data_IF_062830775382
#
_entry.id   IF_062830775382
#
_cell.length_a   1.000
_cell.length_b   1.000
_cell.length_c   1.000
_cell.angle_alpha   90.00
_cell.angle_beta   90.00
_cell.angle_gamma   90.00
#
_symmetry.space_group_name_H-M   'P 1'
#
loop_
_entity.id
_entity.type
_entity.pdbx_description
1 polymer ?
#
# COMPACT_ATOMS: atom_id res chain seq x y z
N UNK A 1 4.83 19.18 -41.66
CA UNK A 1 4.45 20.82 -40.82
C UNK A 1 4.49 20.59 -39.30
N UNK A 2 4.98 21.39 -38.99
CA UNK A 2 4.89 21.79 -37.64
C UNK A 2 3.30 21.86 -36.94
N UNK A 3 3.17 21.18 -36.25
CA UNK A 3 1.84 21.32 -35.61
C UNK A 3 1.48 22.45 -34.99
N UNK A 4 -0.12 23.04 -35.20
CA UNK A 4 -0.57 24.45 -34.89
C UNK A 4 -1.56 24.20 -34.26
N UNK A 5 -1.33 24.34 -33.09
CA UNK A 5 -2.48 24.78 -31.98
C UNK A 5 -3.78 25.30 -32.25
N UNK A 6 -3.61 26.45 -32.63
CA UNK A 6 -4.36 27.65 -33.54
C UNK A 6 -5.08 27.42 -34.48
N UNK A 7 -5.22 26.15 -35.34
CA UNK A 7 -5.71 26.43 -36.48
C UNK A 7 -5.28 24.18 -36.88
N UNK A 8 -6.64 23.53 -35.96
CA UNK A 8 -6.41 22.19 -36.22
C UNK A 8 -7.47 21.87 -36.84
N UNK A 9 -7.31 20.99 -38.00
CA UNK A 9 -8.35 20.62 -38.60
C UNK A 9 -8.58 18.87 -38.07
N UNK A 10 -9.31 17.99 -37.17
CA UNK A 10 -9.96 17.31 -36.37
C UNK A 10 -9.74 16.34 -37.16
N UNK A 11 -10.08 16.29 -38.93
CA UNK A 11 -10.16 15.25 -39.51
C UNK A 11 -9.35 14.65 -40.14
N UNK A 12 -7.92 15.78 -39.85
CA UNK A 12 -6.61 15.02 -40.68
C UNK A 12 -5.51 15.53 -39.28
N UNK A 13 -5.50 15.96 -38.11
CA UNK A 13 -4.78 15.77 -37.36
C UNK A 13 -4.41 14.86 -36.52
N UNK A 14 -2.76 14.99 -36.12
CA UNK A 14 -2.90 13.27 -35.51
C UNK A 14 -3.40 13.85 -34.05
N UNK A 15 -4.12 12.40 -33.72
CA UNK A 15 -4.62 12.44 -32.33
C UNK A 15 -3.73 12.43 -31.61
N UNK A 16 -2.46 11.74 -31.54
CA UNK A 16 -1.31 12.02 -30.59
C UNK A 16 -0.60 13.73 -30.24
N UNK A 17 -0.67 14.27 -31.35
CA UNK A 17 0.17 15.85 -30.88
C UNK A 17 -1.11 16.69 -29.97
N UNK A 18 -2.34 16.44 -30.28
CA UNK A 18 -3.32 16.99 -29.99
C UNK A 18 -3.94 16.84 -28.41
N UNK A 19 -3.76 15.67 -27.99
CA UNK A 19 -4.00 15.24 -26.53
C UNK A 19 -2.41 15.19 -25.62
N UNK A 20 -1.38 15.07 -26.56
CA UNK A 20 -0.11 15.62 -26.31
C UNK A 20 0.24 16.89 -25.41
N UNK A 21 -0.72 18.27 -26.27
CA UNK A 21 -0.66 19.70 -26.43
C UNK A 21 -1.50 19.90 -25.25
N UNK A 22 -2.70 19.02 -25.32
CA UNK A 22 -3.71 19.40 -23.98
C UNK A 22 -2.97 19.08 -22.66
N UNK A 23 -2.47 18.06 -22.68
CA UNK A 23 -1.85 17.32 -21.28
C UNK A 23 -0.76 18.35 -21.04
N UNK A 24 0.04 18.83 -22.11
CA UNK A 24 1.12 19.50 -21.53
C UNK A 24 0.73 21.16 -21.16
N UNK A 25 0.02 21.68 -20.21
CA UNK A 25 -0.54 22.33 -19.79
C UNK A 25 0.57 22.82 -19.59
N UNK A 26 0.35 24.25 -19.13
CA UNK A 26 1.27 25.35 -18.89
C UNK A 26 1.28 25.11 -17.30
N UNK A 27 2.55 25.75 -16.23
CA UNK A 27 2.24 25.62 -15.21
C UNK A 27 1.36 26.20 -14.23
N UNK A 28 0.13 25.46 -13.57
CA UNK A 28 -1.10 25.63 -13.32
C UNK A 28 -1.05 26.85 -11.53
N UNK A 29 0.64 27.15 -11.27
CA UNK A 29 -0.10 27.82 -10.36
C UNK A 29 -0.66 28.75 -10.33
N UNK A 30 -1.53 29.02 -9.41
CA UNK A 30 -2.30 30.21 -9.22
C UNK A 30 -1.69 31.51 -7.82
N UNK A 31 -0.89 30.94 -7.52
CA UNK A 31 -0.59 31.59 -5.95
C UNK A 31 -1.32 31.38 -4.62
N UNK A 32 -1.58 31.86 -4.03
CA UNK A 32 -2.15 31.34 -2.65
C UNK A 32 -1.23 30.94 -1.59
N UNK A 33 0.11 31.59 -1.40
CA UNK A 33 1.73 30.61 -0.83
C UNK A 33 0.36 30.18 0.86
N UNK A 34 -0.04 31.25 1.12
CA UNK A 34 -0.35 31.29 2.76
C UNK A 34 -1.17 30.12 3.15
N UNK A 35 -1.91 29.60 2.29
CA UNK A 35 -3.21 28.40 2.06
C UNK A 35 -1.87 27.09 2.26
N UNK A 36 -0.87 27.33 1.16
CA UNK A 36 -0.07 26.00 0.93
C UNK A 36 0.55 25.69 1.56
N UNK A 37 1.28 26.95 2.34
CA UNK A 37 2.20 26.87 3.79
C UNK A 37 1.16 26.39 4.70
N UNK A 38 -0.17 26.66 5.03
CA UNK A 38 -0.86 26.25 5.88
C UNK A 38 -0.90 24.88 6.13
N UNK A 39 -1.24 24.24 4.15
CA UNK A 39 -1.55 22.60 4.05
C UNK A 39 -0.19 21.46 4.54
N UNK A 40 1.17 22.32 4.84
CA UNK A 40 2.27 21.54 5.00
C UNK A 40 1.82 20.99 6.69
N UNK A 41 1.70 22.29 7.35
CA UNK A 41 1.47 21.74 8.85
C UNK A 41 0.28 21.15 9.20
N UNK A 42 -1.18 21.47 8.38
CA UNK A 42 -2.23 20.44 9.06
C UNK A 42 -2.46 19.15 8.51
N UNK A 43 -1.41 18.74 7.09
CA UNK A 43 -1.53 17.68 6.62
C UNK A 43 -0.42 16.82 7.56
N UNK A 44 0.80 17.51 8.15
CA UNK A 44 1.66 16.59 8.78
C UNK A 44 0.97 16.58 10.36
N UNK A 45 0.39 17.25 10.88
CA UNK A 45 -0.15 17.39 12.34
C UNK A 45 -1.37 16.38 12.36
N UNK A 46 -1.78 16.10 11.47
CA UNK A 46 -3.71 15.31 11.44
C UNK A 46 -3.05 13.69 10.62
N UNK A 47 -2.16 13.83 9.87
CA UNK A 47 -1.38 12.44 9.10
C UNK A 47 -1.04 11.96 10.47
N UNK A 48 -0.02 12.12 10.66
CA UNK A 48 0.77 11.86 12.06
C UNK A 48 0.36 11.72 13.47
N UNK A 49 -1.01 12.29 13.46
CA UNK A 49 -1.70 11.71 14.76
C UNK A 49 -2.64 10.67 14.88
N UNK A 50 -2.96 10.66 13.26
CA UNK A 50 -4.00 9.55 13.23
C UNK A 50 -3.04 7.78 12.84
N UNK A 51 -2.10 8.32 12.19
CA UNK A 51 -1.29 7.65 11.92
C UNK A 51 -0.19 6.67 13.22
N UNK A 52 -0.41 7.43 14.41
CA UNK A 52 0.22 7.23 15.33
C UNK A 52 -1.25 6.53 16.27
N UNK A 53 -2.42 6.95 16.21
CA UNK A 53 -2.78 6.55 16.81
C UNK A 53 -3.11 4.74 17.42
N UNK A 54 -3.38 4.24 16.04
CA UNK A 54 -3.40 2.53 16.66
C UNK A 54 -2.47 2.26 17.08
N UNK A 55 -0.81 2.37 17.15
CA UNK A 55 0.27 2.10 17.72
C UNK A 55 0.38 2.75 18.75
N UNK A 56 -0.17 3.63 19.58
CA UNK A 56 -0.02 4.12 20.97
C UNK A 56 -1.58 3.80 21.32
N UNK A 57 -2.50 2.84 20.86
CA UNK A 57 -3.35 2.17 21.71
C UNK A 57 -3.09 0.95 21.80
N UNK A 58 -2.12 -0.07 21.28
CA UNK A 58 -1.88 -1.04 21.53
C UNK A 58 -0.66 -0.89 22.25
N UNK A 59 0.23 0.24 22.34
CA UNK A 59 1.36 0.31 23.32
C UNK A 59 1.02 1.12 25.13
N UNK A 60 0.41 1.84 25.09
CA UNK A 60 -0.12 2.32 26.12
C UNK A 60 -1.51 2.11 26.86
N UNK A 61 -1.04 0.85 27.61
CA UNK A 61 -2.47 0.41 28.15
C UNK A 61 -2.83 1.02 29.30
N UNK A 62 -2.40 2.32 29.44
CA UNK A 62 -3.05 3.08 30.85
C UNK A 62 -4.23 3.95 29.89
N UNK A 63 -4.41 4.06 28.54
CA UNK A 63 -5.05 4.90 27.34
C UNK A 63 -6.49 4.02 27.66
N UNK A 64 -6.70 2.69 27.90
CA UNK A 64 -7.96 2.06 27.88
C UNK A 64 -8.79 1.80 27.12
N UNK A 65 -8.06 2.30 25.89
CA UNK A 65 -9.13 2.08 24.52
C UNK A 65 -9.57 0.76 24.62
N UNK A 66 -10.80 0.89 23.85
CA UNK A 66 -12.14 0.04 23.81
C UNK A 66 -11.49 -0.87 22.71
N UNK A 67 -11.76 -2.16 22.62
CA UNK A 67 -11.27 -3.59 21.63
C UNK A 67 -12.13 -2.67 19.89
N UNK A 68 -13.44 -2.52 19.80
CA UNK A 68 -13.77 -1.68 18.39
C UNK A 68 -13.38 -0.46 18.00
N UNK A 69 -12.71 0.04 19.26
CA UNK A 69 -12.25 1.70 18.25
C UNK A 69 -10.54 0.39 17.99
N UNK A 70 -10.10 0.31 18.01
CA UNK A 70 -8.94 -0.64 17.82
C UNK A 70 -9.06 -1.65 16.21
N UNK A 71 -10.39 -2.34 16.22
CA UNK A 71 -10.89 -2.95 15.62
C UNK A 71 -11.09 -2.20 14.30
N UNK A 72 -11.92 -0.82 14.26
CA UNK A 72 -12.25 -0.14 13.65
C UNK A 72 -11.23 0.57 12.94
N UNK A 73 -9.72 0.97 13.76
CA UNK A 73 -8.23 1.33 13.01
C UNK A 73 -7.96 0.43 12.05
N UNK A 74 -8.12 -1.20 12.78
CA UNK A 74 -7.35 -2.01 11.88
C UNK A 74 -8.30 -2.08 10.11
N UNK A 75 -9.23 -2.36 10.52
CA UNK A 75 -10.10 -2.84 9.66
C UNK A 75 -10.70 -1.75 8.42
N UNK A 76 -11.38 -0.85 9.14
CA UNK A 76 -11.19 0.58 8.36
C UNK A 76 -9.72 1.09 7.05
N UNK A 77 -8.75 0.75 8.01
CA UNK A 77 -7.71 1.31 7.11
C UNK A 77 -7.15 0.06 6.71
N UNK A 78 -7.49 -1.51 6.61
CA UNK A 78 -7.40 -2.19 5.27
C UNK A 78 -8.26 -2.16 4.31
N UNK A 79 -9.63 -1.64 4.21
CA UNK A 79 -10.14 -0.77 3.28
C UNK A 79 -10.06 0.28 2.75
N UNK A 80 -9.10 0.79 3.07
CA UNK A 80 -8.47 2.33 2.90
C UNK A 80 -7.23 1.67 1.91
N UNK A 81 -6.55 1.06 2.51
CA UNK A 81 -5.24 0.31 1.12
C UNK A 81 -5.50 -0.11 0.45
N UNK A 82 -6.75 -1.10 0.15
CA UNK A 82 -7.24 -1.61 -0.59
C UNK A 82 -8.12 -0.40 -2.09
N UNK A 83 -8.76 0.82 -1.73
CA UNK A 83 -9.36 1.53 -2.26
C UNK A 83 -8.13 2.54 -2.66
N UNK A 84 -7.04 2.71 -1.91
CA UNK A 84 -5.89 3.44 -2.24
C UNK A 84 -5.14 2.71 -3.58
N UNK A 85 -5.08 1.63 -3.75
CA UNK A 85 -4.43 0.55 -4.58
C UNK A 85 -4.83 0.57 -5.98
N UNK A 86 -6.55 0.59 -5.87
CA UNK A 86 -7.12 1.08 -7.34
C UNK A 86 -7.73 2.17 -7.90
N UNK A 87 -7.99 3.38 -6.71
CA UNK A 87 -8.66 4.37 -7.33
C UNK A 87 -7.33 5.77 -7.37
N UNK A 88 -6.48 5.71 -5.98
CA UNK A 88 -5.34 6.79 -5.97
C UNK A 88 -4.31 6.59 -6.30
N UNK A 89 -3.77 5.39 -7.66
CA UNK A 89 -2.47 4.54 -7.94
C UNK A 89 -2.99 4.06 -9.20
N UNK A 90 -3.75 2.99 -9.23
CA UNK A 90 -4.54 2.51 -10.57
C UNK A 90 -4.47 3.42 -11.75
N UNK A 91 -6.14 4.61 -11.28
CA UNK A 91 -6.54 5.27 -11.98
C UNK A 91 -5.55 6.54 -12.33
N UNK A 92 -4.77 7.17 -11.59
CA UNK A 92 -4.01 8.16 -12.18
C UNK A 92 -2.85 7.52 -12.75
N UNK A 93 -2.25 6.11 -12.57
CA UNK A 93 -1.07 5.33 -13.46
C UNK A 93 -1.42 5.10 -14.61
N UNK A 94 -2.95 5.26 -15.18
CA UNK A 94 -3.48 4.88 -16.44
C UNK A 94 -3.92 6.39 -16.74
N UNK A 95 -4.22 7.64 -16.63
CA UNK A 95 -3.92 9.27 -16.87
C UNK A 95 -2.90 9.58 -17.41
N UNK A 96 -1.65 9.15 -17.03
CA UNK A 96 -0.20 9.35 -16.83
C UNK A 96 0.32 8.28 -18.19
N UNK A 97 0.19 7.33 -18.27
CA UNK A 97 1.43 6.26 -18.68
C UNK A 97 0.33 5.14 -19.80
N UNK A 98 -1.32 5.29 -19.48
CA UNK A 98 -2.36 4.13 -20.02
C UNK A 98 -2.29 4.93 -21.91
N UNK A 99 -2.86 3.82 -22.24
CA UNK A 99 -3.19 4.08 -23.89
C UNK A 99 -3.49 5.39 -24.66
N UNK A 100 -4.68 6.07 -23.70
CA UNK A 100 -5.28 7.50 -24.36
C UNK A 100 -4.32 8.29 -23.22
N UNK A 101 -3.29 8.00 -22.49
CA UNK A 101 -2.64 9.51 -22.33
C UNK A 101 -1.81 10.23 -23.29
N UNK A 102 -0.90 11.16 -23.48
CA UNK A 102 0.11 11.38 -24.14
C UNK A 102 1.72 10.43 -24.60
N UNK A 103 1.85 10.04 -23.12
CA UNK A 103 2.83 8.84 -23.15
C UNK A 103 2.22 7.75 -23.81
N UNK A 104 1.27 6.88 -23.92
CA UNK A 104 0.65 5.66 -24.02
C UNK A 104 0.24 6.06 -25.68
N UNK A 105 0.08 6.90 -26.47
CA UNK A 105 0.49 7.04 -27.67
C UNK A 105 1.47 7.57 -28.98
N UNK A 106 2.72 7.41 -27.27
CA UNK A 106 3.61 7.98 -28.65
C UNK A 106 5.17 7.14 -28.23
N UNK A 107 5.80 6.77 -29.82
CA UNK A 107 6.42 5.84 -29.81
C UNK A 107 6.22 4.32 -29.57
N UNK A 108 7.13 3.46 -28.80
CA UNK A 108 7.06 2.08 -28.13
C UNK A 108 6.62 2.28 -27.08
N UNK A 109 5.84 3.57 -26.38
CA UNK A 109 4.59 3.26 -25.58
C UNK A 109 3.25 2.82 -25.99
N UNK A 110 3.28 3.19 -27.54
CA UNK A 110 1.87 2.84 -27.86
C UNK A 110 1.80 1.57 -28.07
N UNK A 111 2.88 0.55 -28.43
CA UNK A 111 2.80 -0.57 -29.30
C UNK A 111 2.03 -1.91 -27.86
N UNK A 112 2.40 -1.50 -26.82
CA UNK A 112 1.95 -2.15 -25.47
C UNK A 112 1.14 -1.51 -24.53
N UNK A 113 0.24 -2.33 -23.76
CA UNK A 113 -0.46 -1.60 -22.26
C UNK A 113 0.87 -1.45 -20.75
N UNK A 114 1.55 -0.69 -21.00
CA UNK A 114 2.52 -0.84 -20.15
C UNK A 114 2.04 -0.45 -19.17
N UNK A 115 0.97 0.34 -18.62
CA UNK A 115 0.78 0.21 -17.42
C UNK A 115 0.00 -1.01 -16.84
N UNK A 116 -0.79 -1.37 -16.95
CA UNK A 116 -1.44 -3.12 -16.47
C UNK A 116 -0.28 -3.95 -16.35
N UNK A 117 1.00 -4.17 -17.31
CA UNK A 117 2.06 -5.03 -17.39
C UNK A 117 3.09 -4.24 -16.00
N UNK A 118 2.75 -3.26 -16.08
CA UNK A 118 4.23 -2.92 -14.79
C UNK A 118 3.23 -2.82 -13.40
N UNK A 119 2.04 -2.98 -13.16
CA UNK A 119 1.46 -3.56 -12.17
C UNK A 119 1.20 -4.85 -11.89
N UNK A 120 1.27 -5.80 -13.04
CA UNK A 120 1.28 -6.85 -12.85
C UNK A 120 2.69 -7.52 -12.51
N UNK A 121 3.74 -6.58 -13.28
CA UNK A 121 5.22 -7.05 -12.54
C UNK A 121 5.54 -6.81 -11.13
N UNK A 122 5.00 -5.63 -10.75
CA UNK A 122 4.90 -5.38 -9.98
C UNK A 122 4.32 -6.19 -8.90
N UNK A 123 3.26 -6.99 -8.94
CA UNK A 123 2.68 -7.67 -8.28
C UNK A 123 3.36 -9.02 -8.13
N UNK A 124 3.45 -9.74 -9.40
CA UNK A 124 4.34 -10.68 -9.41
C UNK A 124 6.03 -10.89 -8.68
N UNK A 125 6.49 -9.82 -8.69
CA UNK A 125 7.76 -9.70 -8.24
C UNK A 125 7.16 -9.60 -6.31
N UNK A 126 6.07 -8.83 -6.20
CA UNK A 126 6.27 -8.68 -4.34
C UNK A 126 5.20 -10.41 -4.17
N UNK A 127 4.70 -10.93 -5.27
CA UNK A 127 4.25 -12.60 -4.31
C UNK A 127 5.80 -13.76 -4.49
N UNK A 128 6.47 -13.15 -5.56
CA UNK A 128 7.18 -14.15 -5.86
C UNK A 128 8.75 -13.80 -4.04
N UNK A 129 9.18 -12.67 -4.24
CA UNK A 129 9.49 -12.15 -2.68
C UNK A 129 8.64 -12.44 -1.00
N UNK A 130 7.68 -12.66 -1.14
CA UNK A 130 6.78 -13.05 -0.11
C UNK A 130 7.00 -15.10 -0.06
N UNK A 131 6.77 -15.54 -1.24
CA UNK A 131 7.03 -16.87 -1.34
C UNK A 131 8.68 -17.54 -1.27
N UNK A 132 9.50 -16.87 -1.70
CA UNK A 132 10.68 -17.02 -1.51
C UNK A 132 11.63 -16.53 -0.24
N UNK A 133 10.95 -15.48 0.34
CA UNK A 133 10.91 -15.42 2.12
C UNK A 133 10.41 -16.64 2.93
N UNK A 134 9.29 -17.16 2.42
CA UNK A 134 8.69 -18.23 3.24
C UNK A 134 9.49 -19.60 2.49
N UNK A 135 9.61 -19.96 1.87
CA UNK A 135 10.10 -20.95 1.13
C UNK A 135 12.21 -21.01 1.90
N UNK A 136 12.41 -20.18 1.98
CA UNK A 136 13.53 -19.80 2.64
C UNK A 136 14.04 -20.19 4.04
N UNK A 137 12.81 -19.72 4.61
CA UNK A 137 13.07 -20.13 6.10
C UNK A 137 12.25 -21.76 6.37
N UNK A 138 11.90 -21.90 5.32
CA UNK A 138 11.04 -23.58 5.65
C UNK A 138 12.75 -24.25 5.41
N UNK A 139 13.38 -24.20 4.35
CA UNK A 139 14.57 -24.88 3.54
C UNK A 139 15.59 -24.71 4.82
N UNK A 140 15.75 -23.72 5.21
CA UNK A 140 17.31 -23.58 6.15
C UNK A 140 16.66 -24.28 7.58
N UNK A 141 15.56 -23.91 7.79
CA UNK A 141 15.19 -24.74 9.22
C UNK A 141 14.43 -25.91 9.20
N UNK A 142 14.16 -26.43 8.50
CA UNK A 142 13.39 -27.83 8.49
C UNK A 142 12.07 -27.49 8.74
N UNK A 143 11.32 -26.72 8.92
CA UNK A 143 10.32 -26.51 9.05
C UNK A 143 9.35 -27.16 7.86
N UNK A 144 8.98 -28.75 8.08
CA UNK A 144 7.84 -29.40 7.27
C UNK A 144 6.51 -28.46 7.80
N UNK A 145 5.88 -28.16 6.67
CA UNK A 145 4.57 -28.20 6.61
C UNK A 145 4.26 -29.64 5.70
N UNK A 146 3.42 -30.38 6.77
CA UNK A 146 3.04 -32.05 6.48
C UNK A 146 2.35 -31.37 4.95
N UNK A 147 3.57 -32.82 3.88
CA UNK A 147 3.00 -32.38 2.56
C UNK A 147 1.71 -32.55 2.44
N UNK A 148 0.98 -31.93 1.24
CA UNK A 148 -0.56 -31.88 1.00
C UNK A 148 -0.84 -33.84 -0.04
N UNK A 149 0.01 -33.76 -0.39
CA UNK A 149 0.41 -35.20 -1.12
C UNK A 149 -0.62 -36.46 -0.95
N UNK A 150 -0.99 -36.78 0.70
CA UNK A 150 -2.03 -37.49 0.86
C UNK A 150 -2.97 -37.46 0.74
N UNK A 151 -3.77 -36.29 0.12
CA UNK A 151 -5.17 -35.97 -0.09
C UNK A 151 -5.53 -36.07 -1.19
N UNK A 152 -4.19 -36.10 -2.14
CA UNK A 152 -4.49 -36.60 -3.75
C UNK A 152 -4.43 -38.00 -4.32
N UNK A 153 -4.39 -38.71 -3.57
CA UNK A 153 -4.50 -40.21 -3.90
C UNK A 153 -4.70 -41.27 -2.91
N UNK A 154 -5.84 -40.79 -1.99
CA UNK A 154 -6.43 -41.47 -1.26
C UNK A 154 -7.86 -41.55 -1.84
N UNK A 155 -8.19 -42.14 -3.11
CA UNK A 155 -9.19 -42.84 -3.51
C UNK A 155 -8.80 -44.25 -3.67
N UNK A 156 -9.31 -45.34 -2.93
CA UNK A 156 -9.11 -46.66 -3.22
C UNK A 156 -7.46 -46.95 -2.99
N UNK A 157 -7.49 -47.66 -1.62
CA UNK A 157 -7.41 -49.06 -1.37
C UNK A 157 -7.36 -48.97 0.14
N UNK A 158 -8.51 -50.20 0.51
CA UNK A 158 -8.25 -51.12 2.27
C UNK A 158 -8.16 -52.06 1.82
N UNK A 159 -6.95 -51.95 3.05
CA UNK A 159 -6.59 -52.89 3.70
C UNK A 159 -5.94 -52.67 4.96
N UNK A 160 -6.23 -53.18 6.21
CA UNK A 160 -6.22 -53.25 7.46
C UNK A 160 -4.28 -53.67 7.73
N UNK A 161 -3.47 -53.21 8.11
CA UNK A 161 -2.42 -53.97 8.81
C UNK A 161 -1.91 -53.52 10.53
N UNK A 162 -1.80 -54.25 11.83
CA UNK A 162 -0.65 -53.97 12.89
C UNK A 162 0.19 -53.50 12.65
N UNK A 163 0.68 -52.41 13.28
CA UNK A 163 2.07 -52.65 14.33
C UNK A 163 2.76 -52.07 15.34
N UNK A 164 2.89 -52.79 16.31
CA UNK A 164 3.21 -51.79 17.86
C UNK A 164 4.81 -51.46 18.08
N UNK A 165 4.49 -50.87 19.21
CA UNK A 165 5.41 -49.97 19.34
C UNK A 165 6.82 -50.75 19.78
N UNK A 166 8.04 -50.05 19.82
CA UNK A 166 8.66 -49.96 21.12
C UNK A 166 9.31 -48.90 21.57
N UNK A 167 9.48 -48.22 22.81
CA UNK A 167 10.01 -46.92 22.82
C UNK A 167 11.82 -47.17 22.94
N UNK A 168 12.23 -45.89 23.21
CA UNK A 168 13.65 -45.75 23.95
C UNK A 168 13.57 -44.13 24.67
N UNK A 169 14.14 -44.18 25.85
CA UNK A 169 14.34 -43.17 26.83
C UNK A 169 15.72 -42.25 26.00
N UNK A 170 15.12 -40.79 26.45
CA UNK A 170 16.22 -39.52 25.94
C UNK A 170 15.71 -38.48 26.60
N UNK A 171 15.18 -38.31 27.80
CA UNK A 171 15.20 -36.78 28.36
C UNK A 171 16.33 -36.16 29.02
N UNK A 172 16.64 -35.42 28.28
CA UNK A 172 17.91 -35.13 28.94
C UNK A 172 18.66 -33.37 27.69
N UNK A 173 18.42 -33.43 26.85
CA UNK A 173 18.79 -32.52 25.84
C UNK A 173 17.82 -31.52 24.70
N UNK A 174 16.43 -31.99 24.87
CA UNK A 174 15.66 -31.80 24.18
C UNK A 174 15.30 -30.11 24.73
N UNK A 175 15.09 -30.02 26.15
CA UNK A 175 14.36 -28.66 26.58
C UNK A 175 15.72 -27.15 25.52
N UNK A 176 16.56 -27.41 25.68
CA UNK A 176 17.88 -26.30 24.91
C UNK A 176 17.67 -26.19 23.83
N UNK A 177 17.73 -26.90 22.93
CA UNK A 177 17.28 -26.81 21.22
C UNK A 177 15.88 -26.48 20.95
N UNK A 178 15.17 -27.21 21.66
CA UNK A 178 13.47 -26.34 21.51
C UNK A 178 13.39 -25.30 21.74
N UNK A 179 13.85 -24.35 23.19
CA UNK A 179 13.70 -22.98 23.03
C UNK A 179 14.89 -22.20 22.28
N UNK A 180 16.04 -22.27 21.81
CA UNK A 180 16.91 -21.87 20.80
C UNK A 180 16.20 -21.83 19.04
N UNK A 181 15.55 -22.51 18.99
CA UNK A 181 14.62 -22.81 17.82
C UNK A 181 13.48 -22.19 17.62
N UNK A 182 12.57 -22.25 18.79
CA UNK A 182 11.52 -21.04 18.91
C UNK A 182 11.79 -19.78 18.69
N UNK A 183 13.09 -18.99 19.60
CA UNK A 183 13.17 -18.05 19.58
C UNK A 183 13.83 -17.35 18.41
N UNK A 184 14.49 -18.55 17.84
CA UNK A 184 14.96 -18.28 16.04
C UNK A 184 13.60 -18.01 15.34
N UNK A 185 12.71 -18.60 15.43
CA UNK A 185 11.32 -18.46 14.95
C UNK A 185 11.30 -17.13 14.68
N UNK A 186 10.53 -16.94 16.03
CA UNK A 186 9.76 -15.62 16.57
C UNK A 186 10.68 -14.60 15.81
N UNK A 187 11.86 -14.49 15.86
CA UNK A 187 12.86 -13.39 15.28
C UNK A 187 12.75 -13.17 14.12
N UNK A 188 12.56 -14.64 12.91
CA UNK A 188 12.38 -14.38 11.53
C UNK A 188 10.67 -14.61 11.56
N UNK A 189 10.12 -14.27 12.12
CA UNK A 189 8.27 -13.96 11.35
C UNK A 189 8.29 -12.55 11.41
N UNK A 190 9.23 -12.02 12.74
CA UNK A 190 9.40 -10.46 12.94
C UNK A 190 10.05 -9.73 11.63
N UNK A 191 11.33 -10.56 11.23
CA UNK A 191 11.79 -10.09 10.16
C UNK A 191 11.12 -9.83 8.87
N UNK A 192 10.28 -11.00 8.49
CA UNK A 192 9.22 -11.41 7.63
C UNK A 192 7.74 -10.19 7.55
N UNK A 193 7.28 -9.95 8.85
CA UNK A 193 6.55 -9.10 8.75
C UNK A 193 6.96 -7.28 8.87
N UNK A 194 8.13 -7.00 9.25
CA UNK A 194 8.86 -5.63 9.10
C UNK A 194 9.26 -5.37 7.40
N UNK A 195 9.65 -6.29 6.84
CA UNK A 195 9.74 -6.51 5.04
C UNK A 195 9.01 -6.20 4.35
N UNK A 196 7.40 -6.94 4.83
CA UNK A 196 6.62 -6.78 4.53
C UNK A 196 6.06 -5.74 4.10
N UNK A 197 5.78 -5.08 5.47
CA UNK A 197 5.47 -3.67 6.71
C UNK A 197 5.99 -2.64 5.22
N UNK A 198 7.75 -2.82 5.09
CA UNK A 198 9.02 -1.82 4.56
C UNK A 198 8.27 -1.62 3.00
N UNK A 199 7.82 -3.08 2.63
CA UNK A 199 7.92 -2.86 0.87
C UNK A 199 6.61 -2.20 0.61
N UNK A 200 5.51 -2.72 1.98
CA UNK A 200 4.13 -1.57 1.53
C UNK A 200 4.30 0.01 1.58
N UNK A 201 5.25 0.25 2.52
CA UNK A 201 5.41 1.84 3.34
C UNK A 201 6.58 2.46 1.71
N UNK A 202 7.20 1.69 0.88
CA UNK A 202 8.14 1.89 -0.03
C UNK A 202 6.92 2.43 -1.05
N UNK A 203 5.55 1.45 -1.27
CA UNK A 203 5.08 1.80 -2.48
C UNK A 203 4.19 3.43 -1.98
N UNK A 204 4.05 3.28 -0.83
CA UNK A 204 2.95 4.32 -0.44
C UNK A 204 3.67 5.58 -0.26
N UNK A 205 5.41 5.70 0.33
CA UNK A 205 6.00 6.71 0.11
C UNK A 205 6.07 7.60 -1.47
N UNK A 206 6.59 6.97 -2.34
CA UNK A 206 6.32 7.53 -4.06
C UNK A 206 5.15 7.82 -3.82
N UNK A 207 4.01 7.48 -4.02
CA UNK A 207 2.65 7.64 -4.44
C UNK A 207 2.45 9.17 -3.19
N UNK A 208 2.80 9.32 -1.47
CA UNK A 208 2.81 10.39 -1.36
C UNK A 208 3.60 11.73 -1.69
N UNK A 209 4.88 11.59 -2.17
CA UNK A 209 5.37 12.33 -3.06
C UNK A 209 5.24 13.16 -4.26
N UNK A 210 4.85 12.30 -4.98
CA UNK A 210 3.83 13.04 -6.17
C UNK A 210 2.63 13.50 -6.15
N UNK A 211 1.77 12.77 -4.60
CA UNK A 211 0.47 13.83 -4.57
C UNK A 211 1.49 15.09 -3.80
N UNK A 212 2.23 14.61 -3.12
CA UNK A 212 2.71 16.14 -2.27
C UNK A 212 2.86 17.24 -3.35
N UNK A 213 3.85 16.68 -4.24
CA UNK A 213 4.70 17.46 -5.58
C UNK A 213 3.21 18.31 -6.17
N UNK A 214 2.36 17.81 -5.97
CA UNK A 214 0.98 17.98 -7.14
C UNK A 214 0.18 19.06 -6.38
N UNK A 215 0.08 18.96 -5.31
CA UNK A 215 -0.72 19.74 -4.12
C UNK A 215 -0.06 21.21 -3.83
N UNK A 216 1.31 21.34 -3.96
CA UNK A 216 2.13 22.21 -4.35
C UNK A 216 2.20 22.95 -5.45
N UNK A 217 1.73 22.61 -6.43
CA UNK A 217 1.50 23.13 -7.81
C UNK A 217 0.61 23.70 -8.29
N UNK A 218 -0.61 22.81 -7.95
CA UNK A 218 -2.10 22.81 -8.65
C UNK A 218 -2.51 24.55 -9.05
N UNK A 219 -3.42 24.29 -9.21
CA UNK A 219 -4.06 25.42 -9.76
C UNK A 219 -5.37 25.66 -9.11
N UNK A 220 -6.17 26.02 -9.54
CA UNK A 220 -7.83 26.54 -8.96
C UNK A 220 -8.12 25.36 -8.08
N UNK A 221 -7.85 24.10 -8.70
CA UNK A 221 -8.38 22.69 -7.85
C UNK A 221 -7.56 22.98 -6.23
N UNK A 222 -6.72 23.03 -6.17
CA UNK A 222 -5.98 24.06 -4.80
C UNK A 222 -7.46 23.36 -3.96
N UNK A 223 -8.22 24.13 -3.35
CA UNK A 223 -9.19 24.79 -3.00
C UNK A 223 -10.17 23.55 -2.62
N UNK A 224 -9.88 22.56 -3.18
CA UNK A 224 -10.79 21.18 -3.59
C UNK A 224 -9.84 19.97 -3.01
N UNK A 225 -8.73 20.13 -3.53
CA UNK A 225 -7.39 18.84 -3.19
C UNK A 225 -6.81 19.06 -1.84
N UNK A 226 -7.09 20.11 -1.44
CA UNK A 226 -6.30 20.25 0.14
C UNK A 226 -6.91 20.17 1.29
N UNK A 227 -8.34 19.93 1.57
CA UNK A 227 -9.11 19.69 2.18
C UNK A 227 -9.53 17.89 2.16
N UNK A 228 -10.02 17.39 0.95
CA UNK A 228 -9.47 16.06 0.43
C UNK A 228 -8.70 15.50 0.85
N UNK A 229 -7.11 16.03 0.46
CA UNK A 229 -6.05 15.62 1.08
C UNK A 229 -5.66 15.02 2.41
N UNK A 230 -6.25 16.27 3.14
CA UNK A 230 -5.81 15.82 4.78
C UNK A 230 -6.57 14.69 5.22
N UNK A 231 -8.15 14.00 4.96
CA UNK A 231 -8.37 13.14 4.98
C UNK A 231 -8.17 12.06 4.18
N UNK A 232 -7.69 12.03 3.05
CA UNK A 232 -6.88 10.88 2.29
C UNK A 232 -5.77 10.65 2.79
N UNK A 233 -4.79 11.43 3.25
CA UNK A 233 -3.42 10.87 3.78
C UNK A 233 -3.66 10.84 5.65
N UNK A 234 -5.13 11.04 6.30
CA UNK A 234 -5.22 10.41 7.27
C UNK A 234 -5.97 9.21 7.79
N UNK A 235 -6.97 8.91 6.69
CA UNK A 235 -7.13 7.70 6.92
C UNK A 235 -6.15 6.79 5.83
N UNK A 236 -5.22 6.87 4.76
CA UNK A 236 -4.04 6.33 4.51
C UNK A 236 -3.36 5.54 5.71
N UNK A 237 -3.04 6.91 6.74
CA UNK A 237 -1.87 6.69 7.96
C UNK A 237 -2.33 6.31 8.63
N UNK A 238 -3.88 5.89 9.24
CA UNK A 238 -4.35 5.13 10.20
C UNK A 238 -4.43 3.76 9.40
N UNK A 239 -4.25 3.51 8.27
CA UNK A 239 -4.06 1.79 7.30
C UNK A 239 -2.51 1.78 8.07
N UNK A 240 -1.61 2.41 7.30
CA UNK A 240 -0.40 2.31 8.18
C UNK A 240 0.28 2.35 9.78
N UNK A 241 -0.47 3.09 10.76
CA UNK A 241 -0.53 2.59 11.90
C UNK A 241 -0.91 1.06 12.38
N UNK A 242 -2.36 1.16 11.76
CA UNK A 242 -2.89 -0.13 12.22
C UNK A 242 -1.84 -1.47 11.65
N UNK A 243 -1.21 -1.27 10.81
CA UNK A 243 -0.32 -2.33 10.35
C UNK A 243 0.87 -2.51 11.52
N UNK A 244 1.25 -1.29 11.47
CA UNK A 244 1.92 -0.87 12.04
C UNK A 244 2.19 -1.88 13.81
N UNK A 245 0.72 -1.31 14.40
CA UNK A 245 0.35 -1.82 15.56
C UNK A 245 0.04 -3.30 15.38
N UNK A 246 0.12 -3.98 14.26
CA UNK A 246 -0.03 -5.15 14.34
C UNK A 246 1.45 -6.11 14.46
N UNK A 247 2.71 -5.75 14.51
CA UNK A 247 3.84 -6.23 14.27
C UNK A 247 4.31 -6.21 15.77
N UNK A 248 4.96 -7.94 16.21
CA UNK A 248 5.13 -8.13 17.72
C UNK A 248 6.29 -7.28 18.06
N UNK A 249 6.46 -6.09 18.08
CA UNK A 249 7.96 -5.53 18.45
C UNK A 249 8.27 -5.73 19.90
N UNK A 250 10.10 -5.39 20.69
CA UNK A 250 10.31 -5.74 21.67
C UNK A 250 9.96 -4.49 22.41
N UNK A 251 9.39 -4.49 23.52
CA UNK A 251 9.25 -3.33 24.06
C UNK A 251 10.27 -2.43 24.42
N UNK A 252 9.76 -1.20 24.22
CA UNK A 252 10.78 0.06 24.28
C UNK A 252 11.19 0.29 22.83
N UNK A 253 11.10 -1.05 21.81
CA UNK A 253 11.66 -0.48 20.73
C UNK A 253 11.07 0.85 20.19
N UNK A 254 12.17 2.17 19.08
CA UNK A 254 11.62 3.44 18.68
C UNK A 254 11.44 3.18 17.67
N UNK A 255 11.74 1.93 16.84
CA UNK A 255 11.68 1.94 15.37
C UNK A 255 10.11 2.27 14.59
N UNK A 256 9.08 1.71 15.26
CA UNK A 256 7.49 1.69 14.61
C UNK A 256 7.20 3.47 15.15
N UNK A 257 7.96 4.63 16.06
CA UNK A 257 7.61 5.59 16.21
C UNK A 257 8.05 6.45 14.76
N UNK A 258 9.51 5.62 14.46
CA UNK A 258 10.43 6.66 13.73
C UNK A 258 9.65 5.96 12.05
N UNK A 259 9.28 5.53 11.97
CA UNK A 259 8.50 4.59 10.49
C UNK A 259 7.42 5.76 10.55
N UNK A 260 6.31 5.98 11.79
CA UNK A 260 4.67 6.28 11.61
C UNK A 260 5.17 8.03 11.18
N UNK A 261 6.93 8.67 11.60
CA UNK A 261 6.82 10.14 11.80
C UNK A 261 7.46 9.82 10.42
N UNK A 262 7.96 8.81 9.53
CA UNK A 262 8.56 9.15 8.07
C UNK A 262 7.74 9.20 7.67
N UNK A 263 6.62 8.19 7.47
CA UNK A 263 5.21 8.54 6.38
C UNK A 263 4.73 9.98 6.65
N UNK A 264 4.35 10.47 8.08
CA UNK A 264 3.54 11.35 8.55
C UNK A 264 4.22 12.91 7.94
N UNK A 265 5.61 12.83 7.34
CA UNK A 265 7.00 14.12 7.18
C UNK A 265 6.91 13.60 5.82
N UNK A 266 6.47 12.37 4.60
CA UNK A 266 6.88 12.36 3.49
C UNK A 266 5.86 13.37 2.80
N UNK A 267 4.65 13.96 3.24
CA UNK A 267 3.72 14.42 2.02
C UNK A 267 4.08 16.11 2.28
N UNK A 268 4.40 16.74 3.56
CA UNK A 268 4.72 18.25 4.40
C UNK A 268 6.10 18.46 3.35
N UNK A 269 6.92 17.41 3.23
CA UNK A 269 8.29 17.53 2.98
C UNK A 269 8.09 17.65 1.42
N UNK A 270 7.44 16.65 0.56
CA UNK A 270 7.13 16.97 -0.86
C UNK A 270 6.21 18.48 -1.07
N UNK A 271 5.03 19.02 -0.65
CA UNK A 271 4.56 19.64 -0.96
C UNK A 271 5.31 20.98 -0.78
N UNK A 272 6.34 21.10 0.33
CA UNK A 272 7.64 22.33 0.86
C UNK A 272 8.51 22.26 -0.63
N UNK A 273 9.14 20.69 -1.20
CA UNK A 273 9.61 20.93 -2.27
C UNK A 273 8.77 21.25 -3.51
N UNK A 274 7.46 20.66 -3.69
CA UNK A 274 6.74 21.19 -4.98
C UNK A 274 6.75 22.75 -5.01
N UNK A 275 6.22 23.80 -3.96
CA UNK A 275 6.62 25.30 -3.37
C UNK A 275 7.36 25.66 -3.76
N UNK A 276 8.69 25.16 -3.42
CA UNK A 276 10.06 25.21 -3.79
C UNK A 276 10.17 25.59 -5.13
N UNK A 277 9.76 24.46 -5.85
CA UNK A 277 9.85 24.10 -7.59
C UNK A 277 8.74 25.19 -8.62
N UNK A 278 7.74 25.21 -7.82
CA UNK A 278 6.25 25.64 -8.49
C UNK A 278 6.41 26.79 -9.21
N UNK A 279 7.70 26.90 -10.00
CA UNK A 279 6.89 28.12 -11.25
C UNK A 279 8.28 27.25 -12.32
N UNK A 280 8.92 26.05 -12.28
CA UNK A 280 9.83 25.64 -13.17
C UNK A 280 9.53 24.23 -13.25
N UNK A 281 8.50 23.69 -12.16
CA UNK A 281 7.96 22.20 -12.23
C UNK A 281 6.62 22.49 -13.33
N UNK A 282 6.39 21.36 -14.05
CA UNK A 282 5.41 21.45 -14.74
C UNK A 282 5.11 19.67 -15.19
N UNK A 283 3.48 19.60 -13.98
CA UNK A 283 3.32 18.04 -14.20
C UNK A 283 2.37 17.45 -15.22
N UNK A 284 2.38 18.23 -16.09
CA UNK A 284 1.44 18.12 -17.43
C UNK A 284 2.72 17.62 -18.53
N UNK A 285 3.86 17.84 -18.10
CA UNK A 285 5.25 17.23 -19.04
C UNK A 285 5.36 15.93 -18.92
N UNK A 286 5.57 15.43 -20.48
CA UNK A 286 6.17 14.19 -20.94
C UNK A 286 6.60 13.05 -19.49
N UNK A 287 7.89 14.04 -18.90
CA UNK A 287 8.96 13.15 -18.34
C UNK A 287 7.97 12.68 -17.08
N UNK A 288 7.44 13.97 -16.78
CA UNK A 288 6.50 14.13 -15.45
C UNK A 288 5.49 12.88 -15.55
N UNK A 289 5.08 13.02 -16.47
CA UNK A 289 3.71 11.81 -16.99
C UNK A 289 4.29 10.79 -16.95
N UNK A 290 6.02 10.20 -17.55
CA UNK A 290 6.36 9.40 -17.26
C UNK A 290 6.69 8.48 -16.07
N UNK A 291 7.34 9.36 -15.38
CA UNK A 291 7.64 9.30 -13.71
C UNK A 291 6.77 8.84 -13.01
N UNK A 292 5.54 9.99 -12.84
CA UNK A 292 4.90 9.44 -11.96
C UNK A 292 3.54 8.28 -12.55
N UNK A 293 3.36 7.77 -13.39
CA UNK A 293 2.92 6.96 -14.00
C UNK A 293 3.53 5.59 -13.72
N UNK A 294 4.82 5.30 -13.91
CA UNK A 294 5.45 4.17 -13.76
C UNK A 294 5.76 3.77 -12.16
N UNK A 295 5.69 5.06 -11.31
CA UNK A 295 5.58 5.22 -9.55
C UNK A 295 4.60 4.32 -9.37
N UNK A 296 3.45 5.18 -9.89
CA UNK A 296 1.86 4.91 -9.47
C UNK A 296 1.64 3.43 -9.78
N UNK A 297 1.84 3.31 -10.97
CA UNK A 297 1.99 1.62 -11.48
C UNK A 297 2.20 0.98 -10.68
N UNK A 298 3.75 1.04 -10.20
CA UNK A 298 4.41 0.03 -9.41
C UNK A 298 3.78 -0.03 -7.99
N UNK A 299 3.53 1.10 -6.96
CA UNK A 299 3.06 1.39 -6.28
C UNK A 299 1.48 0.57 -6.53
N UNK A 300 0.47 0.52 -7.07
CA UNK A 300 -0.38 -0.29 -7.18
C UNK A 300 0.40 -1.69 -6.91
N UNK A 301 0.64 -2.22 -8.03
CA UNK A 301 0.89 -3.81 -7.78
C UNK A 301 1.19 -3.84 -6.37
N UNK A 302 2.26 -3.21 -5.69
CA UNK A 302 2.64 -3.53 -4.48
C UNK A 302 1.52 -3.37 -3.43
N UNK A 303 0.57 -2.51 -3.38
CA UNK A 303 -0.65 -2.07 -2.60
C UNK A 303 -2.19 -3.24 -2.55
N UNK A 304 -2.03 -3.79 -4.32
CA UNK A 304 -3.21 -4.67 -4.92
C UNK A 304 -2.63 -5.77 -4.00
N UNK A 305 -1.35 -6.22 -3.87
CA UNK A 305 -0.89 -7.60 -3.46
C UNK A 305 -1.42 -7.53 -1.57
N UNK A 306 -0.45 -6.53 -0.91
CA UNK A 306 -0.75 -6.56 0.45
C UNK A 306 -2.40 -6.20 0.99
N UNK A 307 -3.31 -5.57 0.01
CA UNK A 307 -4.52 -4.90 0.22
C UNK A 307 -5.08 -6.52 0.11
N UNK A 308 -4.89 -6.93 -0.75
CA UNK A 308 -6.05 -8.63 -1.17
C UNK A 308 -5.67 -9.80 -0.39
N UNK A 309 -4.09 -9.82 -0.13
CA UNK A 309 -3.35 -11.32 -0.14
C UNK A 309 -3.00 -10.99 1.37
N UNK A 310 -2.39 -9.71 1.80
CA UNK A 310 -1.90 -9.57 2.86
C UNK A 310 -3.02 -9.25 4.32
N UNK A 311 -3.67 -8.16 3.67
CA UNK A 311 -4.51 -7.91 4.83
C UNK A 311 -5.90 -8.52 4.61
N UNK A 312 -6.63 -8.73 3.53
CA UNK A 312 -8.09 -9.27 3.24
C UNK A 312 -7.89 -10.51 3.12
N UNK A 313 -7.08 -11.39 2.30
CA UNK A 313 -7.35 -12.60 2.39
C UNK A 313 -6.62 -12.76 3.83
N UNK A 314 -5.58 -13.01 4.41
CA UNK A 314 -4.86 -13.42 5.74
C UNK A 314 -6.08 -12.99 6.75
N UNK A 315 -6.32 -11.75 6.73
CA UNK A 315 -7.23 -11.55 8.22
C UNK A 315 -8.64 -12.30 8.49
N UNK A 316 -9.27 -12.57 6.96
CA UNK A 316 -10.51 -12.51 6.87
C UNK A 316 -10.97 -14.84 6.04
N UNK A 317 -9.80 -14.79 6.41
CA UNK A 317 -10.29 -16.44 5.04
C UNK A 317 -9.14 -17.29 5.69
N UNK A 318 -7.61 -16.89 5.79
CA UNK A 318 -6.87 -17.89 6.18
C UNK A 318 -6.34 -17.51 7.89
N UNK A 319 -6.56 -16.46 8.35
CA UNK A 319 -6.96 -16.54 9.87
C UNK A 319 -7.17 -18.01 10.85
N UNK A 320 -6.07 -18.64 11.62
CA UNK A 320 -7.00 -19.45 12.18
C UNK A 320 -7.61 -19.48 13.88
N UNK A 321 -7.22 -18.43 13.92
CA UNK A 321 -8.01 -17.33 15.33
C UNK A 321 -9.25 -16.58 15.28
N UNK A 322 -9.59 -16.71 13.87
CA UNK A 322 -11.00 -15.73 13.03
C UNK A 322 -11.96 -15.86 13.93
N UNK A 323 -12.01 -14.32 14.45
CA UNK A 323 -13.47 -14.58 15.18
C UNK A 323 -14.69 -15.23 14.84
N UNK A 324 -14.98 -16.30 16.10
CA UNK A 324 -15.94 -16.90 15.65
C UNK A 324 -17.65 -16.33 16.30
N UNK A 325 -17.84 -14.95 17.02
CA UNK A 325 -18.63 -13.88 17.04
C UNK A 325 -19.48 -13.54 15.85
N UNK A 326 -20.16 -13.69 14.96
CA UNK A 326 -20.80 -13.14 13.83
C UNK A 326 -20.84 -11.61 14.45
N UNK A 327 -21.72 -11.10 15.25
CA UNK A 327 -21.65 -9.70 15.76
C UNK A 327 -20.02 -8.95 15.20
N UNK A 328 -19.21 -9.69 15.69
CA UNK A 328 -17.62 -9.04 15.64
C UNK A 328 -17.39 -9.25 14.07
N UNK A 329 -17.30 -10.40 13.27
CA UNK A 329 -17.18 -10.46 12.44
C UNK A 329 -17.69 -9.72 11.29
N UNK A 330 -19.47 -9.44 11.62
CA UNK A 330 -20.15 -8.31 11.02
C UNK A 330 -19.20 -6.61 11.09
N UNK A 331 -18.66 -6.29 11.76
CA UNK A 331 -18.38 -5.00 12.43
C UNK A 331 -17.03 -5.63 11.98
N UNK A 332 -16.32 -6.14 11.56
CA UNK A 332 -14.98 -5.78 10.73
C UNK A 332 -15.24 -5.71 9.24
N UNK A 333 -16.03 -6.88 9.16
CA UNK A 333 -16.20 -6.22 7.67
C UNK A 333 -17.14 -5.30 6.67
N UNK A 334 -18.16 -4.90 7.83
CA UNK A 334 -19.04 -3.45 7.54
C UNK A 334 -17.71 -2.44 7.43
N UNK A 335 -17.30 -2.51 8.52
CA UNK A 335 -16.03 -1.59 8.51
C UNK A 335 -14.76 -1.25 7.30
N UNK A 336 -14.64 -2.25 7.24
CA UNK A 336 -13.39 -2.36 5.96
C UNK A 336 -14.17 -1.67 4.84
N UNK A 337 -15.35 -2.77 4.46
CA UNK A 337 -16.11 -2.00 3.13
C UNK A 337 -16.35 -0.48 3.48
N UNK A 338 -16.44 0.00 4.45
CA UNK A 338 -16.59 1.36 4.63
C UNK A 338 -15.26 2.36 4.70
N UNK A 339 -14.56 1.73 4.82
CA UNK A 339 -13.19 2.15 4.67
C UNK A 339 -12.78 2.39 3.42
N UNK A 340 -13.03 0.91 2.44
CA UNK A 340 -12.99 0.98 0.79
C UNK A 340 -13.56 2.14 0.37
N UNK A 341 -14.86 2.21 1.02
CA UNK A 341 -16.23 3.06 0.20
C UNK A 341 -15.39 4.56 0.44
N UNK A 342 -15.11 5.03 1.76
CA UNK A 342 -15.16 6.65 2.22
C UNK A 342 -14.12 6.74 0.86
N UNK A 343 -13.09 5.95 1.14
CA UNK A 343 -11.31 6.74 0.29
C UNK A 343 -11.58 6.31 -0.54
N UNK A 344 -12.54 5.72 -1.82
CA UNK A 344 -13.19 5.76 -3.21
C UNK A 344 -13.18 7.05 -3.21
N UNK A 345 -15.02 7.06 -2.22
CA UNK A 345 -15.21 8.06 -2.60
C UNK A 345 -14.47 9.72 -2.69
N UNK A 346 -13.37 9.53 -1.74
CA UNK A 346 -12.34 10.36 -1.69
C UNK A 346 -11.71 10.62 -3.07
N UNK A 347 -12.06 10.06 -3.85
CA UNK A 347 -10.72 9.41 -4.71
C UNK A 347 -12.25 10.61 -5.92
N UNK A 348 -13.10 10.77 -6.20
CA UNK A 348 -13.62 11.55 -6.98
C UNK A 348 -14.05 12.83 -7.20
N UNK A 349 -13.18 13.68 -5.74
CA UNK A 349 -12.49 15.03 -5.44
C UNK A 349 -11.13 15.42 -5.66
N UNK A 350 -10.39 13.76 -5.88
CA UNK A 350 -8.41 14.10 -5.74
C UNK A 350 -8.20 14.06 -6.78
#
# INVERSE_FOLDING_TARGET
>A
MSFNPNDVDLDTADPTEIICYLNKSENDYNGQLGARISAIFVIFAVSTAVTFFPVVAKRVPRLHIPLYVYLFARYFGAGVIIATAFIHLLDPAYSEIGPQSCVGMTGNWADYSWCPAIVLTSLMCIFLLDFGAERYVEVKYGVCREDPEPIMTSAVDNSTVDKESPGNTRKGEADVEELSTSDTLIEKSFKQQIAAFLILEFGVIFHSVIIGLNLGVTGDEFATLYPVLVFHQSFEGLGIGARMSAIPFRKGSWLPWILCSLYGLTTPISIAIGLGVRTTYNSGSYTANVVSGVLDAISAGILIYTGLVELLARDFLFDPHRSQDNKRLAFMVITMLWGAGIMALLGKWA
#
